data_IF_198884219047
#
_entry.id   IF_198884219047
#
_cell.length_a   1.000
_cell.length_b   1.000
_cell.length_c   1.000
_cell.angle_alpha   90.00
_cell.angle_beta   90.00
_cell.angle_gamma   90.00
#
_symmetry.space_group_name_H-M   'P 1'
#
loop_
_entity.id
_entity.type
_entity.pdbx_description
1 polymer ?
#
# COMPACT_ATOMS: atom_id res chain seq x y z
N UNK A 1 -16.32 -9.84 3.30
CA UNK A 1 -15.33 -10.87 2.74
C UNK A 1 -14.05 -9.88 2.27
N UNK A 2 -13.35 -10.28 2.87
CA UNK A 2 -11.82 -9.36 2.64
C UNK A 2 -11.68 -8.94 1.21
N UNK A 3 -11.43 -9.80 0.22
CA UNK A 3 -11.05 -9.89 -1.13
C UNK A 3 -11.89 -9.51 -2.19
N UNK A 4 -13.01 -8.42 -1.92
CA UNK A 4 -13.47 -7.43 -2.89
C UNK A 4 -12.82 -6.04 -2.26
N UNK A 5 -12.11 -5.66 -1.34
CA UNK A 5 -11.13 -4.43 -0.56
C UNK A 5 -10.19 -4.56 -1.63
N UNK A 6 -9.27 -5.70 -2.11
CA UNK A 6 -7.94 -5.95 -2.68
C UNK A 6 -7.54 -6.57 -4.13
N UNK A 7 -8.36 -5.91 -4.86
CA UNK A 7 -8.72 -6.49 -6.12
C UNK A 7 -7.78 -5.36 -7.10
N UNK A 8 -7.15 -5.75 -8.47
CA UNK A 8 -6.63 -4.55 -9.37
C UNK A 8 -8.15 -4.22 -10.15
N UNK A 9 -7.57 -2.98 -10.37
CA UNK A 9 -8.78 -1.96 -11.25
C UNK A 9 -9.02 -2.88 -12.26
N UNK A 10 -8.21 -3.43 -13.46
CA UNK A 10 -8.71 -3.83 -14.71
C UNK A 10 -9.22 -5.87 -13.88
N UNK A 11 -9.71 -5.47 -12.77
CA UNK A 11 -10.37 -7.08 -12.70
C UNK A 11 -9.84 -8.52 -13.45
N UNK A 12 -8.68 -8.53 -14.00
CA UNK A 12 -7.50 -9.33 -14.87
C UNK A 12 -7.87 -10.28 -14.04
N UNK A 13 -7.23 -10.45 -12.70
CA UNK A 13 -6.95 -11.41 -11.96
C UNK A 13 -7.75 -11.35 -10.52
N UNK A 14 -8.10 -13.08 -9.80
CA UNK A 14 -8.65 -12.80 -8.90
C UNK A 14 -8.07 -11.65 -7.94
N UNK A 15 -8.84 -11.27 -7.55
CA UNK A 15 -8.47 -10.12 -5.84
C UNK A 15 -7.33 -11.14 -4.59
N UNK A 16 -6.48 -10.22 -4.37
CA UNK A 16 -5.65 -11.12 -3.27
C UNK A 16 -6.77 -12.06 -2.01
N UNK A 17 -6.11 -13.40 -1.37
CA UNK A 17 -7.14 -14.18 -0.24
C UNK A 17 -7.33 -13.64 0.37
N UNK A 18 -5.95 -12.93 0.88
CA UNK A 18 -5.63 -12.77 2.64
C UNK A 18 -4.93 -11.25 2.72
N UNK A 19 -5.04 -10.22 3.53
CA UNK A 19 -4.32 -9.15 3.66
C UNK A 19 -4.08 -8.88 5.19
N UNK A 20 -2.84 -8.29 5.51
CA UNK A 20 -1.92 -8.13 6.70
C UNK A 20 -2.19 -6.46 7.09
N UNK A 21 -2.51 -6.03 8.29
CA UNK A 21 -1.60 -4.44 8.55
C UNK A 21 -0.60 -4.62 8.21
N UNK A 22 -0.43 -3.06 8.01
CA UNK A 22 1.37 -2.87 7.97
C UNK A 22 1.83 -2.89 8.60
N UNK A 23 1.73 -2.73 10.38
CA UNK A 23 2.47 -3.03 11.44
C UNK A 23 2.54 -4.48 11.67
N UNK A 24 1.84 -5.22 11.52
CA UNK A 24 1.56 -6.60 11.63
C UNK A 24 2.68 -7.26 10.31
N UNK A 25 2.47 -6.58 9.27
CA UNK A 25 3.61 -7.04 8.39
C UNK A 25 5.41 -6.31 8.68
N UNK A 26 5.14 -5.38 9.36
CA UNK A 26 6.43 -5.01 9.78
C UNK A 26 7.02 -5.40 10.50
N UNK A 27 6.54 -6.26 11.73
CA UNK A 27 6.99 -6.92 12.84
C UNK A 27 7.17 -8.37 12.21
N UNK A 28 6.20 -9.25 11.61
CA UNK A 28 6.97 -10.33 10.67
C UNK A 28 8.04 -10.26 10.11
N UNK A 29 7.98 -8.77 9.11
CA UNK A 29 9.56 -8.71 8.95
C UNK A 29 10.46 -8.42 9.17
N UNK A 30 10.67 -8.13 10.49
CA UNK A 30 11.36 -7.74 11.77
C UNK A 30 11.80 -8.98 12.58
N UNK A 31 11.28 -9.88 12.55
CA UNK A 31 11.41 -10.88 12.77
C UNK A 31 12.11 -12.13 12.47
N UNK A 32 12.04 -11.62 10.77
CA UNK A 32 12.67 -12.89 10.13
C UNK A 32 12.13 -14.14 9.93
N UNK A 33 10.46 -14.25 10.12
CA UNK A 33 9.89 -15.10 9.80
C UNK A 33 8.83 -15.42 8.92
N UNK A 34 8.89 -14.16 7.58
CA UNK A 34 8.33 -13.96 6.36
C UNK A 34 9.09 -15.00 5.75
N UNK A 35 8.35 -15.39 5.51
CA UNK A 35 9.01 -16.43 3.79
C UNK A 35 8.80 -15.58 2.32
N UNK A 36 9.85 -16.20 1.76
CA UNK A 36 10.27 -15.35 0.34
C UNK A 36 8.32 -15.38 -0.29
N UNK A 37 8.21 -14.42 -0.99
CA UNK A 37 6.81 -13.83 -1.29
C UNK A 37 5.70 -14.10 -0.72
N UNK A 38 6.01 -13.83 0.52
CA UNK A 38 4.74 -13.61 1.82
C UNK A 38 4.08 -12.72 1.52
N UNK A 39 4.31 -11.47 1.27
CA UNK A 39 3.94 -9.77 1.63
C UNK A 39 4.41 -9.25 0.32
N UNK A 40 3.13 -8.57 -0.24
CA UNK A 40 3.06 -7.74 -1.24
C UNK A 40 2.26 -6.22 -0.56
N UNK A 41 2.85 -4.98 -1.22
CA UNK A 41 2.30 -3.97 -0.82
C UNK A 41 1.38 -3.75 -1.82
N UNK A 42 0.18 -3.22 -0.83
CA UNK A 42 -1.17 -2.84 -1.67
C UNK A 42 -1.09 -1.78 -1.70
N UNK A 43 -1.83 -0.89 -2.16
CA UNK A 43 -2.06 1.07 -2.18
C UNK A 43 -3.42 1.19 -2.45
N UNK A 44 -3.73 1.60 -3.79
CA UNK A 44 -4.82 2.38 -4.02
C UNK A 44 -5.68 1.22 -4.81
N UNK A 45 -5.19 0.37 -4.94
CA UNK A 45 -6.01 -1.20 -6.13
C UNK A 45 -5.70 -0.27 -7.96
N UNK A 46 -4.90 0.93 -8.25
CA UNK A 46 -5.08 1.51 -9.58
C UNK A 46 -4.34 0.55 -10.62
N UNK A 47 -3.66 -0.37 -10.50
CA UNK A 47 -3.34 -0.86 -10.96
C UNK A 47 -3.89 -2.02 -11.65
N UNK A 48 -4.18 -1.85 -13.26
CA UNK A 48 -4.80 -2.32 -14.04
C UNK A 48 -4.61 -4.26 -13.66
N UNK A 49 -3.47 -4.83 -13.65
CA UNK A 49 -3.15 -5.97 -13.95
C UNK A 49 -2.80 -6.57 -12.74
N UNK A 50 -1.88 -7.70 -12.29
CA UNK A 50 -1.77 -8.28 -10.95
C UNK A 50 -0.52 -7.59 -10.01
N UNK A 51 0.18 -6.28 -10.51
CA UNK A 51 0.99 -5.54 -9.86
C UNK A 51 1.01 -5.54 -8.44
N UNK A 52 -0.64 -5.46 -8.36
CA UNK A 52 -0.63 -5.26 -6.98
C UNK A 52 -1.13 -6.58 -5.89
N UNK A 53 -1.22 -7.65 -6.80
CA UNK A 53 -1.85 -8.87 -6.11
C UNK A 53 -1.03 -9.56 -5.85
N UNK A 54 -1.24 -10.89 -4.80
CA UNK A 54 -0.34 -11.98 -4.42
C UNK A 54 -0.78 -12.88 -4.07
N UNK A 55 -0.79 -14.04 -5.72
CA UNK A 55 -1.80 -15.23 -5.28
C UNK A 55 -0.91 -15.99 -4.10
N UNK A 56 0.81 -16.20 -4.17
CA UNK A 56 1.53 -16.76 -3.48
C UNK A 56 1.69 -16.00 -1.79
N UNK A 57 0.45 -15.50 -1.15
CA UNK A 57 1.16 -14.84 -0.31
C UNK A 57 -0.31 -13.63 0.28
N UNK A 58 -0.37 -12.40 0.94
CA UNK A 58 -0.69 -11.99 1.82
C UNK A 58 -0.40 -10.27 0.75
N UNK A 59 -1.65 -9.68 0.89
CA UNK A 59 -0.96 -8.26 0.18
C UNK A 59 -1.21 -7.30 1.75
N UNK A 60 -0.26 -6.79 2.12
CA UNK A 60 0.00 -5.42 2.70
C UNK A 60 -0.80 -4.14 2.45
N UNK A 61 -2.11 -4.02 3.34
CA UNK A 61 -2.75 -2.59 3.60
C UNK A 61 -1.93 -1.75 3.84
N UNK A 62 -1.53 -0.81 3.07
CA UNK A 62 -0.35 0.54 3.35
C UNK A 62 -1.69 1.48 3.69
N UNK A 63 -2.80 1.91 3.30
CA UNK A 63 -3.58 2.94 3.65
C UNK A 63 -3.90 3.27 5.01
N UNK A 64 -4.01 2.74 5.58
CA UNK A 64 -3.63 3.14 6.75
C UNK A 64 -2.49 4.15 7.00
N UNK A 65 -1.14 4.27 6.61
CA UNK A 65 -0.05 5.01 6.65
C UNK A 65 -0.08 6.16 5.53
N UNK A 66 -0.96 7.28 6.05
CA UNK A 66 -1.24 8.20 5.54
C UNK A 66 -1.08 9.26 5.92
N UNK A 67 -0.14 9.57 6.57
CA UNK A 67 0.72 10.52 7.29
C UNK A 67 1.61 11.93 6.39
N UNK A 68 0.96 12.72 6.05
CA UNK A 68 2.50 13.85 5.43
C UNK A 68 3.07 14.02 7.20
N UNK A 69 3.92 13.80 6.93
CA UNK A 69 5.32 14.47 7.56
C UNK A 69 5.64 15.50 7.84
N UNK A 70 6.44 16.24 6.77
CA UNK A 70 6.66 17.39 6.37
C UNK A 70 6.57 17.93 5.13
N UNK A 71 6.59 19.28 4.62
CA UNK A 71 6.61 19.80 3.59
C UNK A 71 7.28 20.98 3.61
N UNK A 72 8.34 21.32 2.82
CA UNK A 72 8.91 22.43 2.64
C UNK A 72 9.25 22.88 1.56
N UNK A 73 8.59 24.18 1.85
CA UNK A 73 7.86 25.18 0.76
C UNK A 73 9.00 25.87 -0.62
N UNK A 74 10.13 26.00 0.72
CA UNK A 74 11.36 26.33 -0.56
C UNK A 74 11.46 25.61 -1.37
N UNK A 75 11.53 24.25 -0.86
CA UNK A 75 12.60 23.35 -1.87
C UNK A 75 11.71 22.19 -2.55
N UNK A 76 10.42 22.27 -2.19
CA UNK A 76 9.50 21.62 -2.62
C UNK A 76 9.45 20.28 -2.14
N UNK A 77 10.07 19.77 -0.80
CA UNK A 77 10.63 18.57 -1.25
C UNK A 77 9.24 18.12 0.37
N UNK A 78 8.26 17.12 -0.04
CA UNK A 78 7.42 16.22 0.94
C UNK A 78 8.07 15.11 1.08
N UNK A 79 7.87 14.99 2.85
CA UNK A 79 8.31 13.77 3.80
C UNK A 79 6.93 13.03 4.19
N UNK A 80 6.30 11.95 3.87
CA UNK A 80 4.91 11.50 3.35
C UNK A 80 5.20 9.77 3.96
N UNK A 81 4.30 9.29 4.62
CA UNK A 81 4.03 7.57 4.79
C UNK A 81 3.54 6.90 3.13
N UNK A 82 3.65 5.83 2.73
CA UNK A 82 4.05 5.64 1.78
C UNK A 82 2.45 5.11 1.36
N UNK A 83 1.44 5.03 2.20
CA UNK A 83 -0.22 5.33 1.80
C UNK A 83 -0.64 6.02 0.91
N UNK A 84 0.18 7.32 1.52
CA UNK A 84 -0.79 8.65 1.36
C UNK A 84 -0.71 8.66 -0.32
N UNK A 85 -2.25 9.12 -0.74
CA UNK A 85 -2.76 9.34 -1.89
C UNK A 85 -2.41 10.56 -2.58
N UNK A 86 -1.83 10.46 -3.75
CA UNK A 86 -1.61 11.44 -4.34
C UNK A 86 -2.55 12.84 -4.71
N UNK A 87 -3.93 12.42 -4.22
CA UNK A 87 -4.81 13.62 -4.18
C UNK A 87 -4.66 14.40 -2.80
N UNK A 88 -4.34 13.59 -2.12
CA UNK A 88 -3.97 14.36 -0.43
C UNK A 88 -3.02 15.39 -0.78
N UNK A 89 -2.15 14.83 -1.47
CA UNK A 89 -0.44 15.46 -1.39
C UNK A 89 -0.91 16.55 -2.40
N UNK A 90 -1.49 16.71 -3.45
CA UNK A 90 -1.78 17.68 -4.52
C UNK A 90 -3.10 18.78 -3.34
N UNK A 91 -3.81 18.25 -2.56
CA UNK A 91 -4.46 19.20 -1.96
C UNK A 91 -3.81 19.38 -0.21
N UNK A 92 -2.58 18.93 -0.25
CA UNK A 92 -1.79 19.66 0.79
C UNK A 92 -0.85 20.90 0.40
N UNK A 93 -0.06 20.64 -0.74
CA UNK A 93 1.11 21.21 -1.06
C UNK A 93 1.09 21.93 -2.42
N UNK A 94 -0.33 22.18 -3.35
CA UNK A 94 -0.42 22.86 -4.67
C UNK A 94 -0.82 23.96 -4.04
N UNK A 95 -0.03 24.87 -5.05
CA UNK A 95 -0.65 26.65 -4.85
C UNK A 95 -2.37 26.75 -5.03
#
# INVERSE_FOLDING_TARGET
MAGERFQSFGLATPPALDAIPADDAVALLKSGKATRSALLAYGNGRSYGDSCQNEAGMVVDMRPLNRIRAFNAETGVIEAEAGVLLSDIIAHAAP
#
